data_IF_924887991567
#
_entry.id   IF_924887991567
#
_cell.length_a   1.000
_cell.length_b   1.000
_cell.length_c   1.000
_cell.angle_alpha   90.00
_cell.angle_beta   90.00
_cell.angle_gamma   90.00
#
_symmetry.space_group_name_H-M   'P 1'
#
loop_
_entity.id
_entity.type
_entity.pdbx_description
1 polymer ?
#
# COMPACT_ATOMS: atom_id res chain seq x y z
N UNK A 1 -4.83 -7.18 -3.81
CA UNK A 1 -4.07 -7.31 -5.17
C UNK A 1 -3.24 -6.21 -6.22
N UNK A 2 -4.19 -4.26 -5.78
CA UNK A 2 -3.69 -3.49 -6.51
C UNK A 2 -2.58 -2.97 -6.56
N UNK A 3 -1.94 -3.56 -5.70
CA UNK A 3 -0.68 -2.75 -5.14
C UNK A 3 0.60 -3.51 -5.79
N UNK A 4 0.42 -4.78 -6.12
CA UNK A 4 1.67 -5.77 -6.54
C UNK A 4 1.66 -5.76 -7.90
N UNK A 5 0.19 -5.22 -9.02
CA UNK A 5 0.11 -4.82 -10.14
C UNK A 5 0.93 -3.75 -10.28
N UNK A 6 1.04 -2.38 -9.71
CA UNK A 6 1.82 -1.38 -9.93
C UNK A 6 2.93 -1.46 -9.45
N UNK A 7 3.48 -2.23 -9.02
CA UNK A 7 4.99 -3.15 -9.01
C UNK A 7 5.41 -3.53 -10.65
N UNK A 8 4.71 -4.31 -11.49
CA UNK A 8 4.75 -5.15 -12.13
C UNK A 8 4.90 -3.59 -13.44
N UNK A 9 3.74 -3.47 -13.58
CA UNK A 9 3.75 -1.98 -14.65
C UNK A 9 4.63 -1.33 -14.77
N UNK A 10 5.40 -0.95 -13.23
CA UNK A 10 6.63 0.31 -13.01
C UNK A 10 7.93 -0.38 -13.60
N UNK A 11 7.91 -1.62 -13.56
CA UNK A 11 9.05 -2.44 -14.02
C UNK A 11 9.01 -2.36 -14.96
N UNK A 12 7.86 -3.25 -16.03
CA UNK A 12 7.88 -2.83 -17.26
C UNK A 12 8.30 -1.67 -18.22
N UNK A 13 7.94 -0.78 -17.91
CA UNK A 13 8.00 1.11 -18.06
C UNK A 13 9.17 1.20 -18.20
N UNK A 14 9.77 0.72 -17.10
CA UNK A 14 11.07 1.19 -16.26
C UNK A 14 12.11 0.25 -17.83
N UNK A 15 12.07 -1.16 -17.75
CA UNK A 15 12.74 -1.93 -18.84
C UNK A 15 12.33 -1.38 -20.49
N UNK A 16 11.51 -1.25 -20.92
CA UNK A 16 11.27 -0.73 -22.22
C UNK A 16 11.73 0.58 -22.34
N UNK A 17 11.77 1.46 -21.33
CA UNK A 17 12.85 2.68 -21.27
C UNK A 17 13.73 3.05 -21.45
N UNK A 18 14.35 1.49 -21.14
CA UNK A 18 15.72 1.46 -21.16
C UNK A 18 16.02 0.24 -22.18
N UNK A 19 15.06 -0.55 -23.15
CA UNK A 19 16.04 -1.17 -23.74
C UNK A 19 16.05 -2.70 -23.11
N UNK A 20 15.64 -2.88 -22.08
CA UNK A 20 16.50 -3.78 -21.20
C UNK A 20 15.03 -5.27 -21.37
N UNK A 21 15.37 -6.20 -21.07
CA UNK A 21 14.73 -8.09 -20.90
C UNK A 21 14.09 -7.44 -19.26
N UNK A 22 12.90 -8.16 -19.10
CA UNK A 22 12.58 -7.95 -17.51
C UNK A 22 12.55 -9.26 -17.18
N UNK A 23 12.73 -9.89 -18.15
CA UNK A 23 12.93 -11.44 -17.28
C UNK A 23 14.14 -12.21 -18.08
N UNK A 24 15.34 -12.85 -17.18
CA UNK A 24 15.18 -12.66 -15.68
C UNK A 24 16.10 -11.16 -15.44
N UNK A 25 15.42 -10.97 -14.03
CA UNK A 25 16.29 -9.59 -13.76
C UNK A 25 17.56 -9.75 -13.47
N UNK A 26 18.49 -8.91 -13.89
CA UNK A 26 19.59 -8.76 -13.23
C UNK A 26 19.92 -8.19 -12.19
N UNK A 27 21.04 -8.23 -10.55
CA UNK A 27 21.20 -7.16 -9.44
C UNK A 27 21.14 -5.78 -10.09
N UNK A 28 21.59 -5.60 -11.27
CA UNK A 28 22.32 -4.66 -11.67
C UNK A 28 21.01 -3.67 -12.17
N UNK A 29 20.06 -4.65 -12.76
CA UNK A 29 18.75 -3.95 -13.43
C UNK A 29 17.69 -3.78 -12.20
N UNK A 30 17.87 -4.22 -10.86
CA UNK A 30 17.23 -3.85 -10.40
C UNK A 30 17.70 -3.08 -8.92
N UNK A 31 19.28 -3.02 -9.04
CA UNK A 31 19.79 -1.29 -8.88
C UNK A 31 18.99 -0.07 -9.06
N UNK A 32 19.16 -0.32 -10.58
CA UNK A 32 19.07 1.16 -11.31
C UNK A 32 17.56 1.44 -11.54
N UNK A 33 16.59 -0.05 -11.29
CA UNK A 33 15.26 0.22 -11.07
C UNK A 33 14.92 1.10 -9.70
N UNK A 34 16.08 0.50 -8.62
CA UNK A 34 15.56 1.11 -7.46
C UNK A 34 15.96 2.52 -7.29
N UNK A 35 17.01 2.98 -7.97
CA UNK A 35 17.44 4.44 -7.78
C UNK A 35 16.41 5.50 -8.60
N UNK A 36 16.46 4.61 -10.01
CA UNK A 36 14.72 5.62 -10.44
C UNK A 36 13.70 5.72 -9.52
N UNK A 37 13.34 4.89 -9.12
CA UNK A 37 12.14 4.40 -8.28
C UNK A 37 12.37 6.28 -6.95
N UNK A 38 13.55 5.73 -6.66
CA UNK A 38 14.13 6.38 -5.34
C UNK A 38 13.61 8.16 -5.81
N UNK A 39 13.92 8.80 -6.89
CA UNK A 39 13.83 9.90 -7.29
C UNK A 39 12.55 10.47 -7.05
N UNK A 40 11.66 9.51 -7.24
CA UNK A 40 9.94 10.21 -6.50
C UNK A 40 9.41 9.48 -5.83
N UNK A 41 9.57 8.10 -5.51
CA UNK A 41 8.63 7.43 -4.66
C UNK A 41 9.72 7.51 -2.90
N UNK A 42 8.39 7.06 -2.43
CA UNK A 42 8.77 6.81 -0.68
C UNK A 42 9.05 5.33 -0.55
N UNK A 43 10.83 5.13 0.17
CA UNK A 43 11.32 3.95 0.62
C UNK A 43 10.17 2.50 0.61
N UNK A 44 8.88 2.71 1.41
CA UNK A 44 7.88 2.09 1.51
C UNK A 44 7.50 1.40 0.41
N UNK A 45 7.56 2.51 -0.48
CA UNK A 45 6.78 2.37 -2.20
C UNK A 45 7.53 1.44 -2.99
N UNK A 46 8.97 1.47 -2.58
CA UNK A 46 10.06 1.28 -3.66
C UNK A 46 9.95 -0.73 -2.99
N UNK A 47 9.93 -0.81 -1.61
CA UNK A 47 9.69 -2.46 -1.25
C UNK A 47 8.74 -3.23 -2.07
N UNK A 48 7.41 -1.99 -1.72
CA UNK A 48 6.04 -2.64 -2.47
C UNK A 48 6.37 -3.07 -3.76
N UNK A 49 6.98 -2.31 -4.49
CA UNK A 49 7.16 -2.52 -6.27
C UNK A 49 8.31 -3.74 -6.30
N UNK A 50 9.29 -3.94 -5.25
CA UNK A 50 10.49 -5.13 -5.74
C UNK A 50 9.33 -6.42 -5.31
N UNK A 51 8.45 -6.14 -4.34
CA UNK A 51 7.48 -6.99 -4.11
C UNK A 51 6.80 -7.90 -5.66
N UNK A 52 6.24 -6.84 -6.58
CA UNK A 52 5.71 -6.93 -7.72
C UNK A 52 6.47 -7.68 -8.67
N UNK A 53 7.88 -7.05 -8.49
CA UNK A 53 8.95 -7.63 -9.65
C UNK A 53 8.96 -8.79 -9.19
N UNK A 54 9.57 -9.20 -8.17
CA UNK A 54 9.52 -10.95 -7.21
C UNK A 54 8.33 -11.78 -7.56
N UNK A 55 7.59 -11.48 -7.03
CA UNK A 55 5.72 -12.12 -7.77
C UNK A 55 5.93 -12.12 -9.21
N UNK A 56 6.23 -11.23 -9.85
CA UNK A 56 6.21 -11.93 -11.40
C UNK A 56 7.96 -12.28 -11.83
N UNK A 57 8.81 -12.38 -11.01
CA UNK A 57 9.89 -13.92 -11.63
C UNK A 57 9.29 -15.18 -10.91
N UNK A 58 8.64 -15.54 -10.00
CA UNK A 58 8.48 -16.62 -9.51
C UNK A 58 7.02 -16.87 -10.51
N UNK A 59 6.08 -15.73 -11.08
CA UNK A 59 5.01 -17.05 -11.51
C UNK A 59 5.49 -17.51 -13.39
N UNK A 60 6.95 -16.99 -13.50
CA UNK A 60 7.46 -17.04 -15.07
C UNK A 60 8.63 -18.30 -14.37
N UNK A 61 8.48 -18.99 -13.06
CA UNK A 61 10.13 -19.79 -12.98
C UNK A 61 10.89 -19.40 -13.06
N UNK A 62 11.37 -18.37 -13.00
CA UNK A 62 12.83 -17.58 -12.51
C UNK A 62 13.30 -17.47 -11.22
N UNK A 63 12.54 -18.17 -10.10
CA UNK A 63 12.76 -18.06 -9.01
C UNK A 63 12.57 -16.54 -8.28
N UNK A 64 13.00 -16.38 -7.22
CA UNK A 64 13.49 -15.12 -6.50
C UNK A 64 14.29 -14.03 -7.15
N UNK A 65 14.35 -13.02 -7.51
CA UNK A 65 15.33 -12.24 -8.02
C UNK A 65 16.08 -11.53 -7.28
N UNK A 66 15.49 -11.65 -5.87
CA UNK A 66 16.20 -10.62 -4.79
C UNK A 66 16.79 -11.11 -3.81
N UNK A 67 17.14 -12.72 -3.85
CA UNK A 67 17.60 -13.47 -3.15
C UNK A 67 19.15 -12.83 -3.37
N UNK A 68 20.17 -13.43 -1.84
CA UNK A 68 21.00 -13.04 -1.80
C UNK A 68 21.95 -11.98 -3.05
N UNK A 69 21.21 -11.12 -3.25
CA UNK A 69 21.55 -9.70 -3.79
C UNK A 69 22.35 -8.47 -2.54
N UNK A 70 23.68 -8.79 -2.34
CA UNK A 70 24.13 -7.98 -1.55
C UNK A 70 24.16 -6.51 -1.72
N UNK A 71 24.50 -6.59 -2.97
CA UNK A 71 24.51 -4.43 -3.55
C UNK A 71 23.03 -3.75 -3.45
N UNK A 72 22.33 -4.68 -3.90
CA UNK A 72 20.67 -4.37 -3.68
C UNK A 72 20.27 -3.64 -2.24
N UNK A 73 20.76 -4.74 -1.72
CA UNK A 73 20.86 -4.73 -0.24
C UNK A 73 21.52 -3.28 0.69
N UNK A 74 22.14 -3.38 0.33
CA UNK A 74 22.95 -1.59 0.57
C UNK A 74 22.55 -0.54 -0.53
N UNK A 75 22.08 -0.97 -1.40
CA UNK A 75 21.45 0.21 -1.85
C UNK A 75 20.00 0.39 -1.28
N UNK A 76 19.46 -0.33 -0.95
CA UNK A 76 18.44 -0.32 -0.26
C UNK A 76 18.58 -0.05 1.05
N UNK A 77 19.17 0.23 1.78
CA UNK A 77 19.80 0.55 3.09
C UNK A 77 20.32 2.33 2.82
N UNK A 78 20.94 2.60 1.81
CA UNK A 78 21.19 4.11 1.24
C UNK A 78 19.99 4.94 1.29
N UNK A 79 18.84 4.25 0.50
CA UNK A 79 17.80 5.07 0.03
C UNK A 79 17.25 4.94 1.25
N UNK A 80 17.09 3.98 2.12
CA UNK A 80 16.24 4.33 3.11
C UNK A 80 17.15 5.78 4.21
N UNK A 81 18.28 5.63 4.53
CA UNK A 81 18.88 6.64 5.25
C UNK A 81 18.68 8.06 4.61
N UNK A 82 18.56 8.35 2.95
CA UNK A 82 18.51 9.72 2.65
C UNK A 82 17.35 10.13 2.98
N UNK A 83 16.11 9.16 2.33
CA UNK A 83 14.56 9.81 2.70
C UNK A 83 14.46 9.00 4.03
N UNK A 84 14.29 9.67 5.20
CA UNK A 84 13.55 9.13 6.47
C UNK A 84 12.18 9.76 6.69
N UNK A 85 11.44 8.81 6.56
CA UNK A 85 10.14 9.37 6.73
C UNK A 85 9.94 9.46 8.24
N UNK A 86 9.41 11.21 8.29
CA UNK A 86 8.88 11.31 9.62
C UNK A 86 8.17 10.47 10.29
N UNK A 87 8.42 9.52 11.68
CA UNK A 87 6.97 9.22 12.11
C UNK A 87 5.93 10.27 12.32
N UNK A 88 4.75 9.70 11.24
CA UNK A 88 3.56 10.03 11.24
C UNK A 88 2.84 9.35 12.33
N UNK A 89 2.44 9.32 13.80
CA UNK A 89 1.97 8.26 14.61
C UNK A 89 0.57 8.22 14.35
N UNK A 90 0.45 7.47 14.02
CA UNK A 90 -1.17 7.60 13.93
C UNK A 90 -2.10 7.19 15.44
N UNK A 91 -2.24 8.30 15.31
CA UNK A 91 -3.04 8.04 16.88
C UNK A 91 -3.88 7.13 17.28
N UNK A 92 -4.60 6.17 18.05
CA UNK A 92 -5.33 5.38 18.50
C UNK A 92 -6.72 6.36 18.43
N UNK A 93 -7.68 6.05 17.90
CA UNK A 93 -9.03 6.57 18.33
C UNK A 93 -9.58 6.27 19.66
N UNK A 94 -10.00 7.11 20.49
CA UNK A 94 -10.19 6.64 22.23
C UNK A 94 -12.06 6.87 22.52
N UNK A 95 -12.50 6.56 23.27
CA UNK A 95 -13.65 6.91 23.21
C UNK A 95 -14.12 8.22 24.03
N UNK A 96 -12.96 8.98 23.68
CA UNK A 96 -13.06 10.80 23.94
C UNK A 96 -13.66 11.09 23.12
N UNK A 97 -12.58 10.48 21.69
CA UNK A 97 -12.86 11.07 20.26
C UNK A 97 -13.93 10.90 19.89
N UNK A 98 -14.50 9.15 20.02
CA UNK A 98 -15.78 9.17 19.66
C UNK A 98 -16.82 9.80 20.13
N UNK A 99 -16.60 10.28 20.86
CA UNK A 99 -17.84 11.03 21.88
C UNK A 99 -17.68 12.73 21.61
N UNK A 100 -16.68 12.97 21.42
CA UNK A 100 -16.68 14.45 20.40
C UNK A 100 -17.37 14.40 18.77
N UNK A 101 -17.18 13.61 18.21
CA UNK A 101 -17.51 12.94 16.91
C UNK A 101 -18.93 12.73 16.62
N UNK A 102 -19.38 12.23 17.81
CA UNK A 102 -21.04 12.20 17.76
C UNK A 102 -21.63 13.07 18.29
N UNK A 103 -20.97 14.51 19.47
CA UNK A 103 -21.18 15.81 19.81
C UNK A 103 -21.60 16.66 18.52
N UNK A 104 -20.82 16.55 17.20
CA UNK A 104 -20.15 16.86 16.13
C UNK A 104 -21.52 16.49 14.85
N UNK A 105 -21.78 15.34 14.73
CA UNK A 105 -23.18 14.65 13.83
C UNK A 105 -24.21 14.64 14.38
N UNK A 106 -24.49 14.97 16.08
CA UNK A 106 -25.70 14.91 16.57
C UNK A 106 -26.21 16.42 16.34
N UNK A 107 -25.77 17.28 15.82
CA UNK A 107 -25.83 18.97 15.76
C UNK A 107 -26.82 18.62 14.49
N UNK A 108 -26.89 18.01 13.40
CA UNK A 108 -27.94 17.78 12.47
C UNK A 108 -28.10 16.85 12.34
N UNK A 109 -29.50 16.86 12.41
CA UNK A 109 -30.05 15.06 12.49
C UNK A 109 -30.65 14.41 11.45
N UNK A 110 -29.72 14.80 10.67
CA UNK A 110 -29.55 13.94 9.39
C UNK A 110 -29.38 11.78 9.19
N UNK A 111 -30.15 11.45 8.64
CA UNK A 111 -29.79 10.23 8.01
C UNK A 111 -27.90 9.49 7.82
N UNK A 112 -27.68 10.43 6.57
CA UNK A 112 -26.09 10.78 6.64
C UNK A 112 -25.34 10.58 7.81
N UNK A 113 -25.65 11.68 8.73
CA UNK A 113 -24.66 11.13 9.85
C UNK A 113 -25.21 10.54 11.80
N UNK A 114 -26.53 9.95 11.44
CA UNK A 114 -26.60 8.68 11.95
C UNK A 114 -26.15 7.22 11.21
N UNK A 115 -26.24 7.03 9.88
CA UNK A 115 -25.13 6.13 9.14
C UNK A 115 -23.71 5.94 9.30
N UNK A 116 -23.30 7.04 9.98
CA UNK A 116 -21.63 7.70 9.89
C UNK A 116 -21.67 7.15 11.45
N UNK A 117 -22.17 7.68 12.27
CA UNK A 117 -22.43 7.00 13.30
C UNK A 117 -22.12 6.09 13.95
N UNK A 118 -23.67 4.67 13.56
CA UNK A 118 -23.72 3.83 13.37
C UNK A 118 -22.08 3.20 13.04
N UNK A 119 -21.86 3.27 12.11
CA UNK A 119 -20.43 2.87 11.11
C UNK A 119 -19.09 2.78 12.13
N UNK A 120 -18.94 4.42 12.55
CA UNK A 120 -18.10 4.71 14.14
C UNK A 120 -17.93 3.74 15.13
N UNK A 121 -19.30 3.25 15.62
CA UNK A 121 -19.34 2.62 16.61
C UNK A 121 -19.37 1.13 16.21
N UNK A 122 -19.20 0.78 15.32
CA UNK A 122 -19.16 -0.66 14.77
C UNK A 122 -17.87 -1.25 14.05
N UNK A 123 -17.08 -0.36 13.38
CA UNK A 123 -15.79 0.31 13.54
C UNK A 123 -14.76 0.16 14.88
N UNK A 124 -15.44 0.57 15.79
CA UNK A 124 -14.64 0.80 16.86
C UNK A 124 -14.65 -0.15 18.14
N UNK A 125 -16.04 -0.94 18.45
CA UNK A 125 -16.28 -1.40 18.85
C UNK A 125 -16.49 -3.08 18.24
N UNK A 126 -16.42 -3.25 17.14
CA UNK A 126 -16.14 -4.67 16.75
C UNK A 126 -14.77 -4.78 16.40
N UNK A 127 -13.74 -3.75 16.49
CA UNK A 127 -12.85 -4.16 15.68
C UNK A 127 -12.40 -4.29 14.54
N UNK A 128 -13.35 -3.71 13.33
CA UNK A 128 -13.70 -3.99 12.27
C UNK A 128 -12.69 -2.89 11.06
N UNK A 129 -12.02 -3.09 10.13
CA UNK A 129 -11.61 -2.44 9.39
C UNK A 129 -12.73 -1.88 8.77
N UNK A 130 -12.41 -0.48 8.05
CA UNK A 130 -13.53 0.09 7.18
C UNK A 130 -13.82 -0.76 5.93
N UNK A 131 -13.74 -1.33 5.26
CA UNK A 131 -13.67 -2.00 3.82
C UNK A 131 -14.29 -3.52 4.52
N UNK A 132 -14.63 -3.76 5.71
CA UNK A 132 -15.73 -5.21 6.05
C UNK A 132 -16.72 -4.71 6.33
N UNK A 133 -17.39 -3.56 6.50
CA UNK A 133 -18.41 -2.84 6.92
C UNK A 133 -19.30 -1.44 6.03
N UNK A 134 -18.61 -1.27 4.69
CA UNK A 134 -18.44 -0.12 3.86
C UNK A 134 -17.89 -1.16 2.16
N UNK A 135 -18.85 -0.69 1.79
CA UNK A 135 -19.38 -0.70 0.40
C UNK A 135 -18.07 -0.20 -0.67
N UNK A 136 -17.38 -0.78 -1.20
CA UNK A 136 -15.98 0.37 -2.09
C UNK A 136 -16.54 0.67 -3.41
N UNK A 137 -17.77 1.00 -3.70
CA UNK A 137 -18.47 1.75 -4.48
C UNK A 137 -20.17 1.66 -4.05
N UNK A 138 -21.09 2.65 -4.78
CA UNK A 138 -22.49 2.34 -4.88
C UNK A 138 -22.78 1.19 -5.45
N UNK A 139 -22.07 0.57 -6.45
CA UNK A 139 -22.69 -0.42 -7.25
C UNK A 139 -21.75 -1.79 -7.12
N UNK A 140 -20.97 -2.05 -6.27
CA UNK A 140 -20.73 -3.44 -5.49
C UNK A 140 -20.79 -3.78 -4.37
N UNK A 141 -21.78 -4.38 -4.22
CA UNK A 141 -21.67 -5.26 -3.09
C UNK A 141 -20.77 -6.51 -3.14
N UNK A 142 -19.68 -6.47 -2.26
CA UNK A 142 -19.08 -7.89 -1.99
C UNK A 142 -20.19 -8.73 -1.05
N UNK A 143 -20.23 -9.66 -1.19
CA UNK A 143 -20.68 -11.00 -0.41
C UNK A 143 -20.47 -11.16 0.81
N UNK A 144 -19.44 -10.55 1.16
CA UNK A 144 -18.57 -10.48 2.43
C UNK A 144 -18.58 -8.84 3.17
N UNK A 145 -19.56 -8.15 2.83
CA UNK A 145 -19.67 -7.13 3.37
C UNK A 145 -21.08 -7.55 4.17
N UNK A 146 -20.85 -7.25 5.72
CA UNK A 146 -22.13 -7.84 5.89
C UNK A 146 -23.18 -6.16 6.36
N UNK A 147 -23.85 -6.54 5.33
CA UNK A 147 -25.40 -5.71 5.73
C UNK A 147 -26.22 -5.07 6.51
#
# INVERSE_FOLDING_TARGET
MHSYNAGKVAYHKFCTRFYMQPLPATEDQLILFVADLAQTRAYGTIKVYLSGVRHLHIVNNYGNPLDNKLKLDLTLRGIRRDKPRPPNPRLPITPWILKKAHAVLANENSYANTMTWAAMCVGFFGFLRSGEFTASSKNSYDQLTVT
#
